data_IF_786837260440
#
_entry.id   IF_786837260440
#
_cell.length_a   1.000
_cell.length_b   1.000
_cell.length_c   1.000
_cell.angle_alpha   90.00
_cell.angle_beta   90.00
_cell.angle_gamma   90.00
#
_symmetry.space_group_name_H-M   'P 1'
#
loop_
_entity.id
_entity.type
_entity.pdbx_description
1 polymer ?
#
# COMPACT_ATOMS: atom_id res chain seq x y z
N UNK A 1 -4.54 -20.84 -3.85
CA UNK A 1 -4.50 -22.29 -5.10
C UNK A 1 -5.91 -22.51 -4.99
N UNK A 2 -6.42 -22.90 -4.07
CA UNK A 2 -7.93 -23.98 -4.24
C UNK A 2 -8.69 -22.81 -4.80
N UNK A 3 -8.93 -21.86 -4.33
CA UNK A 3 -9.93 -21.12 -4.57
C UNK A 3 -10.04 -20.17 -6.09
N UNK A 4 -8.65 -19.65 -6.36
CA UNK A 4 -8.37 -18.98 -7.26
C UNK A 4 -8.59 -19.07 -8.73
N UNK A 5 -8.69 -20.25 -8.91
CA UNK A 5 -9.24 -21.16 -10.42
C UNK A 5 -10.67 -20.99 -10.69
N UNK A 6 -11.11 -21.16 -9.30
CA UNK A 6 -13.19 -20.83 -9.35
C UNK A 6 -13.36 -20.05 -9.14
N UNK A 7 -12.57 -18.69 -8.48
CA UNK A 7 -13.23 -17.34 -8.19
C UNK A 7 -12.37 -16.32 -8.79
N UNK A 8 -12.68 -15.85 -9.74
CA UNK A 8 -11.21 -15.02 -10.35
C UNK A 8 -12.07 -13.60 -9.68
N UNK A 9 -11.14 -12.61 -9.31
CA UNK A 9 -11.24 -11.24 -9.14
C UNK A 9 -11.09 -11.47 -7.73
N UNK A 10 -9.89 -12.17 -7.29
CA UNK A 10 -9.74 -12.27 -5.54
C UNK A 10 -8.80 -11.69 -5.12
N UNK A 11 -8.88 -11.49 -3.64
CA UNK A 11 -8.22 -10.63 -3.07
C UNK A 11 -7.39 -11.60 -1.49
N UNK A 12 -5.70 -11.46 -1.52
CA UNK A 12 -5.48 -12.54 -0.41
C UNK A 12 -4.45 -11.32 0.06
N UNK A 13 -4.84 -11.19 1.20
CA UNK A 13 -3.58 -10.56 2.11
C UNK A 13 -3.42 -11.33 3.53
N UNK A 14 -2.08 -11.36 3.66
CA UNK A 14 -1.20 -12.15 4.65
C UNK A 14 -0.48 -11.57 5.24
N UNK A 15 -0.24 -11.67 6.55
CA UNK A 15 0.70 -11.03 7.59
C UNK A 15 1.63 -12.58 7.97
N UNK A 16 2.98 -11.96 8.04
CA UNK A 16 4.10 -12.78 8.52
C UNK A 16 4.44 -12.70 9.89
N UNK A 17 3.91 -11.20 10.24
CA UNK A 17 4.02 -10.88 11.61
C UNK A 17 3.15 -11.61 13.07
N UNK A 18 3.61 -12.31 13.80
CA UNK A 18 2.86 -13.29 14.54
C UNK A 18 2.82 -12.86 16.24
N UNK A 19 3.96 -12.04 15.77
CA UNK A 19 4.14 -11.42 17.63
C UNK A 19 2.99 -10.46 17.93
N UNK A 20 2.17 -9.80 17.21
CA UNK A 20 0.83 -8.72 17.39
C UNK A 20 -0.32 -9.68 16.99
N UNK A 21 -1.36 -9.92 18.24
CA UNK A 21 -2.53 -10.70 17.67
C UNK A 21 -2.84 -10.16 16.84
N UNK A 22 -2.87 -8.94 16.74
CA UNK A 22 -3.71 -7.35 15.67
C UNK A 22 -3.82 -7.96 14.54
N UNK A 23 -2.10 -8.41 14.43
CA UNK A 23 -2.03 -8.18 13.07
C UNK A 23 -1.37 -9.74 12.64
N UNK A 24 -1.80 -11.00 13.31
CA UNK A 24 -1.55 -12.04 13.09
C UNK A 24 -2.35 -12.83 12.36
N UNK A 25 -3.71 -12.02 11.42
CA UNK A 25 -4.64 -12.36 10.43
C UNK A 25 -4.47 -12.34 8.98
N UNK A 26 -4.71 -13.44 8.22
CA UNK A 26 -4.75 -13.81 6.54
C UNK A 26 -6.45 -13.11 6.31
N UNK A 27 -6.45 -13.12 5.28
CA UNK A 27 -8.04 -12.61 4.75
C UNK A 27 -7.61 -13.21 3.16
N UNK A 28 -8.91 -13.92 2.77
CA UNK A 28 -9.11 -13.91 1.52
C UNK A 28 -10.37 -13.32 0.60
N UNK A 29 -10.83 -12.16 -0.22
CA UNK A 29 -11.91 -11.94 -0.65
C UNK A 29 -12.39 -12.60 -1.83
N UNK A 30 -13.37 -13.59 -1.99
CA UNK A 30 -13.74 -13.61 -3.29
C UNK A 30 -15.15 -13.16 -3.93
N UNK A 31 -15.88 -13.75 -4.69
CA UNK A 31 -16.99 -13.25 -5.47
C UNK A 31 -17.29 -11.30 -4.76
N UNK A 32 -16.56 -10.96 -6.01
CA UNK A 32 -16.79 -9.27 -6.08
C UNK A 32 -18.03 -8.78 -5.70
N UNK A 33 -18.79 -8.23 -5.49
CA UNK A 33 -20.27 -7.88 -5.15
C UNK A 33 -20.63 -6.41 -5.77
N UNK A 34 -19.33 -5.20 -5.44
CA UNK A 34 -19.08 -3.89 -5.61
C UNK A 34 -17.72 -3.28 -5.63
N UNK A 35 -18.19 -2.44 -6.59
CA UNK A 35 -16.78 -1.27 -6.59
C UNK A 35 -16.69 0.10 -6.84
N UNK A 36 -15.47 0.60 -6.27
CA UNK A 36 -15.68 1.90 -6.30
C UNK A 36 -14.17 2.44 -6.91
N UNK A 37 -13.95 2.97 -8.06
CA UNK A 37 -12.87 2.89 -9.12
C UNK A 37 -13.05 4.44 -9.59
N UNK A 38 -11.65 4.95 -8.87
CA UNK A 38 -11.58 6.27 -9.97
C UNK A 38 -9.94 6.49 -10.76
N UNK A 39 -10.10 7.13 -11.89
CA UNK A 39 -9.43 7.41 -12.46
C UNK A 39 -9.55 9.04 -13.81
N UNK A 40 -9.06 9.13 -14.39
CA UNK A 40 -8.85 10.50 -14.90
C UNK A 40 -10.00 10.84 -14.74
N UNK A 41 -9.69 11.53 -13.56
CA UNK A 41 -10.85 12.22 -12.65
C UNK A 41 -12.29 12.09 -12.90
N UNK A 42 -12.79 10.64 -13.17
CA UNK A 42 -14.27 10.18 -13.21
C UNK A 42 -14.09 9.00 -11.53
N UNK A 43 -14.97 9.56 -10.88
CA UNK A 43 -15.74 8.28 -9.92
C UNK A 43 -16.67 7.45 -10.51
N UNK A 44 -15.95 6.19 -11.05
CA UNK A 44 -17.10 5.20 -10.79
C UNK A 44 -17.76 4.10 -9.94
N UNK A 45 -18.76 3.83 -9.44
CA UNK A 45 -19.26 2.97 -8.54
C UNK A 45 -19.98 2.06 -9.21
N UNK A 46 -19.84 0.87 -8.65
CA UNK A 46 -20.98 -0.44 -8.97
C UNK A 46 -21.59 -0.55 -8.11
N UNK A 47 -22.59 -0.89 -8.07
CA UNK A 47 -23.43 -1.47 -6.66
C UNK A 47 -24.01 -3.34 -7.47
N UNK A 48 -24.63 -3.89 -5.52
CA UNK A 48 -24.75 -5.13 -5.78
C UNK A 48 -25.56 -5.61 -6.82
N UNK A 49 -26.20 -4.90 -7.39
CA UNK A 49 -27.52 -4.85 -8.62
C UNK A 49 -26.92 -4.98 -9.86
N UNK A 50 -25.55 -4.52 -10.21
CA UNK A 50 -24.98 -4.04 -11.23
C UNK A 50 -24.95 -3.05 -11.53
N UNK A 51 -25.85 -2.01 -10.86
CA UNK A 51 -26.09 -0.64 -11.15
C UNK A 51 -24.70 0.36 -11.01
N UNK A 52 -24.62 0.91 -12.32
CA UNK A 52 -23.27 1.70 -12.28
C UNK A 52 -23.66 3.64 -12.10
N UNK A 53 -22.53 4.03 -11.14
CA UNK A 53 -22.94 5.56 -11.31
C UNK A 53 -21.41 5.83 -11.79
N UNK A 54 -21.37 6.96 -12.66
CA UNK A 54 -20.10 8.29 -12.86
C UNK A 54 -20.57 9.55 -12.16
N UNK A 55 -19.47 10.06 -11.38
CA UNK A 55 -19.58 10.98 -10.98
C UNK A 55 -18.12 12.01 -11.32
N UNK A 56 -17.90 12.94 -11.90
CA UNK A 56 -16.82 13.88 -11.97
C UNK A 56 -16.15 14.03 -10.39
N UNK A 57 -15.18 13.56 -10.03
CA UNK A 57 -13.91 14.12 -8.93
C UNK A 57 -13.53 15.97 -9.33
N UNK A 58 -13.78 16.51 -7.92
CA UNK A 58 -13.47 18.08 -7.69
C UNK A 58 -13.41 18.46 -7.11
N UNK A 59 -13.11 19.86 -6.30
CA UNK A 59 -13.89 20.39 -5.55
C UNK A 59 -14.87 19.90 -4.86
N UNK A 60 -15.92 20.06 -5.02
CA UNK A 60 -17.48 19.76 -4.62
C UNK A 60 -17.53 18.04 -4.11
N UNK A 61 -17.01 17.34 -5.25
CA UNK A 61 -17.41 15.95 -5.27
C UNK A 61 -15.68 15.59 -4.51
N UNK A 62 -15.21 14.96 -3.26
CA UNK A 62 -13.87 14.61 -2.98
C UNK A 62 -13.65 13.27 -3.01
N UNK A 63 -12.38 12.98 -3.43
CA UNK A 63 -11.94 11.30 -2.99
C UNK A 63 -12.90 10.52 -1.70
N UNK A 64 -12.57 11.35 -0.45
CA UNK A 64 -13.00 10.64 0.80
C UNK A 64 -14.25 10.87 1.28
N UNK A 65 -15.23 12.15 0.21
CA UNK A 65 -16.53 12.07 0.26
C UNK A 65 -17.00 10.75 -0.91
N UNK A 66 -16.17 10.33 -2.24
CA UNK A 66 -16.98 9.44 -3.08
C UNK A 66 -16.34 8.36 -1.92
N UNK A 67 -15.68 7.86 -1.60
CA UNK A 67 -15.56 6.88 -0.91
C UNK A 67 -16.19 6.65 0.75
N UNK A 68 -16.58 7.79 1.08
CA UNK A 68 -17.29 7.83 2.62
C UNK A 68 -19.00 7.75 1.71
N UNK A 69 -19.57 8.14 0.67
CA UNK A 69 -20.68 8.08 0.02
C UNK A 69 -20.93 6.83 -0.79
N UNK A 70 -19.99 5.67 -0.95
CA UNK A 70 -19.85 4.63 -1.79
C UNK A 70 -20.15 3.45 -0.32
N UNK A 71 -19.10 3.65 1.00
CA UNK A 71 -19.68 2.72 1.93
C UNK A 71 -20.76 3.00 2.78
N UNK A 72 -21.39 3.81 2.42
CA UNK A 72 -22.85 4.26 3.13
C UNK A 72 -23.75 3.66 2.31
N UNK A 73 -23.62 3.04 1.42
CA UNK A 73 -24.32 2.36 0.50
C UNK A 73 -24.88 0.85 1.45
N UNK A 74 -23.98 0.44 2.46
CA UNK A 74 -23.64 -0.72 2.77
C UNK A 74 -24.22 -1.22 4.33
N UNK A 75 -24.68 -1.14 4.94
CA UNK A 75 -25.26 -2.21 6.63
C UNK A 75 -24.72 -3.62 6.56
N UNK A 76 -23.87 -3.90 7.07
CA UNK A 76 -23.94 -5.33 7.56
C UNK A 76 -23.94 -5.66 8.76
N UNK A 77 -24.81 -6.70 9.47
CA UNK A 77 -25.11 -6.98 10.56
C UNK A 77 -24.76 -8.42 11.06
N UNK A 78 -24.22 -8.68 12.24
CA UNK A 78 -23.58 -9.98 12.51
C UNK A 78 -22.35 -9.93 13.28
N UNK A 79 -21.88 -11.11 13.75
CA UNK A 79 -21.01 -11.38 14.75
C UNK A 79 -19.63 -11.04 13.65
N UNK A 80 -19.12 -11.60 12.79
CA UNK A 80 -18.21 -11.09 11.81
C UNK A 80 -18.16 -9.76 11.08
N UNK A 81 -18.95 -9.02 11.41
CA UNK A 81 -19.46 -7.88 9.86
C UNK A 81 -18.33 -7.23 10.20
N UNK A 82 -17.56 -7.08 11.21
CA UNK A 82 -15.97 -6.46 11.31
C UNK A 82 -14.95 -7.05 10.38
N UNK A 83 -15.14 -8.25 9.36
CA UNK A 83 -14.29 -8.38 8.42
C UNK A 83 -14.71 -7.94 7.09
N UNK A 84 -16.26 -7.71 6.75
CA UNK A 84 -16.69 -7.22 5.63
C UNK A 84 -15.97 -5.60 5.55
N UNK A 85 -15.70 -5.87 4.25
CA UNK A 85 -14.99 -4.03 4.14
C UNK A 85 -14.74 -3.94 2.54
N UNK A 86 -13.94 -2.92 2.52
CA UNK A 86 -13.46 -2.72 0.77
C UNK A 86 -12.15 -3.63 0.73
N UNK A 87 -11.52 -4.06 -0.27
CA UNK A 87 -9.92 -4.47 -0.34
C UNK A 87 -10.10 -3.41 -1.52
N UNK A 88 -8.52 -3.44 -1.72
CA UNK A 88 -7.95 -2.46 -3.10
C UNK A 88 -7.26 -1.82 -2.48
N UNK A 89 -6.63 -0.67 -3.54
CA UNK A 89 -5.36 -0.10 -3.85
C UNK A 89 -5.45 1.65 -3.90
N UNK A 90 -4.63 2.57 -3.42
CA UNK A 90 -4.82 3.84 -4.11
C UNK A 90 -3.42 4.08 -5.09
N UNK A 91 -3.21 4.20 -5.98
CA UNK A 91 -1.88 4.87 -6.88
C UNK A 91 -1.21 5.94 -6.33
N UNK A 92 -0.08 6.02 -6.23
CA UNK A 92 0.69 7.11 -5.97
C UNK A 92 0.33 8.52 -6.69
N UNK A 93 0.02 8.77 -8.02
CA UNK A 93 -0.68 9.30 -8.80
C UNK A 93 -1.90 9.96 -8.80
N UNK A 94 -2.25 8.96 -7.69
CA UNK A 94 -4.13 9.77 -7.14
C UNK A 94 -4.15 10.87 -6.14
N UNK A 95 -3.01 11.03 -5.78
CA UNK A 95 -2.15 12.48 -4.98
C UNK A 95 -3.07 13.52 -5.75
N UNK A 96 -3.25 13.50 -6.79
CA UNK A 96 -3.72 14.40 -8.30
C UNK A 96 -5.32 14.87 -7.91
N UNK A 97 -6.02 13.90 -6.79
CA UNK A 97 -6.97 14.25 -6.41
C UNK A 97 -7.07 15.11 -4.88
N UNK A 98 -5.94 15.00 -4.26
CA UNK A 98 -5.81 15.19 -2.85
C UNK A 98 -5.08 16.19 -2.77
N UNK A 99 -4.30 16.72 -3.50
CA UNK A 99 -3.60 17.71 -3.55
C UNK A 99 -3.59 18.47 -4.79
N UNK A 100 -3.32 20.01 -5.09
CA UNK A 100 -3.00 20.84 -5.89
C UNK A 100 -1.79 20.69 -6.79
N UNK A 101 -1.79 19.47 -7.29
CA UNK A 101 -0.82 19.38 -8.25
C UNK A 101 -0.49 18.92 -9.55
N UNK A 102 0.21 19.00 -10.54
CA UNK A 102 0.21 18.37 -11.65
C UNK A 102 0.99 17.29 -11.56
N UNK A 103 0.91 15.96 -11.87
CA UNK A 103 1.70 14.50 -11.62
C UNK A 103 1.15 14.16 -13.34
N UNK A 104 2.99 13.41 -13.57
CA UNK A 104 2.32 12.99 -15.05
C UNK A 104 1.13 11.87 -14.94
N UNK A 105 0.27 11.63 -16.11
CA UNK A 105 -0.57 11.18 -16.27
C UNK A 105 -0.72 9.52 -16.79
N UNK A 106 -1.13 8.86 -16.90
CA UNK A 106 -0.69 7.38 -17.41
C UNK A 106 -1.67 8.03 -19.10
N UNK A 107 -0.65 7.72 -20.02
CA UNK A 107 -1.22 7.54 -21.38
C UNK A 107 -2.04 5.94 -21.28
N UNK A 108 -3.70 6.09 -21.78
CA UNK A 108 -4.32 5.15 -22.23
C UNK A 108 -3.50 3.67 -22.77
N UNK A 109 -2.30 3.23 -23.33
CA UNK A 109 -1.56 2.84 -23.63
C UNK A 109 -0.54 2.29 -22.44
N UNK A 110 0.19 2.42 -21.75
CA UNK A 110 0.77 2.32 -21.14
C UNK A 110 0.36 1.88 -19.70
N UNK A 111 -0.99 2.10 -19.10
CA UNK A 111 -1.32 1.93 -17.88
C UNK A 111 -3.03 2.74 -17.42
N UNK A 112 -4.16 1.63 -18.11
CA UNK A 112 -5.11 2.24 -18.19
C UNK A 112 -6.06 1.60 -16.71
N UNK A 113 -4.96 1.65 -15.81
CA UNK A 113 -5.42 0.77 -14.60
C UNK A 113 -5.88 2.04 -13.84
N UNK A 114 -7.10 2.01 -12.79
CA UNK A 114 -7.88 3.05 -12.32
C UNK A 114 -6.71 3.47 -11.16
N UNK A 115 -6.57 4.83 -10.92
CA UNK A 115 -6.01 5.55 -9.84
C UNK A 115 -5.85 4.75 -8.05
N UNK A 116 -7.26 4.49 -8.00
CA UNK A 116 -7.62 4.61 -7.01
C UNK A 116 -9.19 3.10 -7.32
N UNK A 117 -8.68 2.29 -6.59
CA UNK A 117 -9.95 0.80 -6.84
C UNK A 117 -10.11 -0.25 -5.62
N UNK A 118 -11.14 0.07 -5.13
CA UNK A 118 -11.40 -0.67 -3.97
C UNK A 118 -12.75 -1.47 -4.20
N UNK A 119 -12.86 -3.06 -3.78
CA UNK A 119 -13.99 -4.11 -3.81
C UNK A 119 -14.36 -4.46 -2.52
N UNK A 120 -15.91 -4.29 -2.43
CA UNK A 120 -16.48 -5.56 -1.76
C UNK A 120 -16.58 -6.65 -1.91
N UNK A 121 -16.26 -7.51 -1.28
CA UNK A 121 -16.41 -8.78 -1.72
C UNK A 121 -17.32 -9.84 -0.79
N UNK A 122 -18.27 -10.56 -1.37
CA UNK A 122 -18.89 -10.90 -1.18
C UNK A 122 -19.02 -12.37 0.54
N UNK A 123 -17.80 -13.38 -0.10
CA UNK A 123 -16.79 -14.02 0.86
C UNK A 123 -15.67 -13.70 1.25
N UNK A 124 -15.67 -14.07 2.76
CA UNK A 124 -14.30 -13.41 3.27
C UNK A 124 -13.96 -14.53 3.90
N UNK A 125 -12.69 -15.20 3.73
CA UNK A 125 -12.05 -16.18 4.30
C UNK A 125 -10.54 -15.59 5.59
N UNK A 126 -11.24 -15.92 6.95
CA UNK A 126 -10.36 -15.05 7.95
C UNK A 126 -9.31 -16.54 8.58
N UNK A 127 -8.46 -16.18 8.07
CA UNK A 127 -7.54 -17.05 9.27
C UNK A 127 -6.67 -16.01 10.33
N UNK A 128 -7.18 -17.06 11.50
CA UNK A 128 -6.65 -16.26 12.80
C UNK A 128 -5.33 -17.31 13.01
N UNK A 129 -3.74 -16.73 13.21
CA UNK A 129 -3.10 -17.92 13.06
C UNK A 129 -2.57 -17.88 14.81
N UNK A 130 -2.83 -16.83 15.49
CA UNK A 130 -2.47 -16.97 16.87
C UNK A 130 -3.42 -17.86 17.43
N UNK A 131 -4.61 -17.30 16.79
CA UNK A 131 -5.70 -18.92 17.70
C UNK A 131 -5.33 -20.53 16.48
N UNK A 132 -5.41 -20.10 15.42
CA UNK A 132 -5.05 -21.23 14.35
C UNK A 132 -6.59 -21.41 14.05
N UNK A 133 -8.06 -20.50 14.30
CA UNK A 133 -9.20 -20.80 13.50
C UNK A 133 -9.10 -20.04 11.95
N UNK A 134 -9.92 -20.88 11.95
CA UNK A 134 -10.47 -20.42 10.14
C UNK A 134 -12.31 -19.74 10.55
N UNK A 135 -12.28 -18.63 10.07
CA UNK A 135 -13.57 -18.04 9.81
C UNK A 135 -14.08 -17.78 8.40
N UNK A 136 -15.36 -18.17 8.09
CA UNK A 136 -15.64 -17.99 6.78
C UNK A 136 -17.10 -17.51 6.97
N UNK A 137 -17.45 -16.09 5.96
CA UNK A 137 -18.06 -14.66 6.31
C UNK A 137 -18.57 -14.85 4.89
N UNK A 138 -20.00 -14.64 4.80
CA UNK A 138 -20.54 -14.43 3.85
C UNK A 138 -21.79 -13.35 3.57
N UNK A 139 -21.83 -13.05 2.71
CA UNK A 139 -23.39 -11.84 3.09
C UNK A 139 -24.50 -12.41 2.14
N UNK A 140 -25.18 -12.71 2.77
CA UNK A 140 -26.75 -13.25 2.37
C UNK A 140 -26.74 -14.46 2.43
N UNK A 141 -26.59 -15.44 1.63
CA UNK A 141 -26.84 -17.17 1.81
C UNK A 141 -26.18 -17.61 2.21
N UNK A 142 -26.12 -18.49 3.35
CA UNK A 142 -24.99 -19.22 4.30
C UNK A 142 -24.62 -20.38 3.77
N UNK A 143 -25.70 -20.98 2.82
CA UNK A 143 -25.61 -22.23 2.13
C UNK A 143 -24.01 -22.32 0.92
N UNK A 144 -23.59 -21.52 0.57
CA UNK A 144 -22.31 -20.96 -0.37
C UNK A 144 -21.50 -21.34 0.65
N UNK A 145 -21.19 -21.64 2.14
CA UNK A 145 -19.72 -21.64 3.30
C UNK A 145 -19.81 -22.98 3.36
N UNK A 146 -20.32 -24.23 2.73
CA UNK A 146 -20.33 -25.60 2.91
C UNK A 146 -19.64 -25.62 0.99
N UNK A 147 -19.54 -24.99 0.16
CA UNK A 147 -19.03 -25.35 -1.38
C UNK A 147 -17.73 -24.44 -0.80
N UNK A 148 -17.55 -23.59 -0.27
CA UNK A 148 -16.23 -22.84 0.16
C UNK A 148 -15.92 -23.64 0.88
N UNK A 149 -15.78 -24.65 1.67
CA UNK A 149 -15.36 -25.37 3.26
C UNK A 149 -14.74 -26.13 2.44
N UNK A 150 -15.72 -27.03 1.60
CA UNK A 150 -15.48 -28.45 0.12
C UNK A 150 -14.32 -28.27 -0.80
N UNK A 151 -14.51 -27.17 -0.60
CA UNK A 151 -13.01 -26.69 -1.94
C UNK A 151 -11.78 -26.25 -0.91
N UNK A 152 -12.12 -25.78 0.01
CA UNK A 152 -10.95 -25.60 0.89
C UNK A 152 -10.04 -27.03 0.97
N UNK A 153 -11.03 -27.65 1.59
CA UNK A 153 -10.57 -29.59 2.22
C UNK A 153 -10.45 -30.33 0.72
N UNK A 154 -10.26 -30.10 -0.32
CA UNK A 154 -9.60 -31.07 -1.30
C UNK A 154 -8.53 -31.06 -1.27
N UNK A 155 -7.88 -32.49 -1.22
CA UNK A 155 -6.85 -32.49 -1.33
C UNK A 155 -5.78 -32.42 -2.36
N UNK A 156 -5.68 -31.71 -3.30
CA UNK A 156 -5.28 -31.41 -4.48
C UNK A 156 -5.36 -29.87 -4.82
N UNK A 157 -4.26 -29.37 -4.77
CA UNK A 157 -4.61 -27.96 -5.84
C UNK A 157 -3.70 -28.11 -6.90
N UNK A 158 -3.77 -27.46 -8.21
CA UNK A 158 -3.36 -27.36 -9.28
C UNK A 158 -2.62 -26.50 -9.48
N UNK A 159 -1.01 -26.39 -9.73
CA UNK A 159 0.48 -25.63 -9.54
C UNK A 159 0.34 -25.27 -11.56
N UNK A 160 0.76 -24.56 -11.62
CA UNK A 160 1.21 -24.07 -12.66
C UNK A 160 2.48 -23.37 -13.16
N UNK A 161 3.29 -23.97 -13.95
CA UNK A 161 4.90 -22.81 -13.71
C UNK A 161 4.76 -21.32 -14.01
N UNK A 162 6.20 -21.37 -13.66
CA UNK A 162 6.41 -19.43 -14.11
C UNK A 162 7.61 -19.68 -14.86
N UNK A 163 7.78 -18.96 -15.93
CA UNK A 163 8.72 -18.45 -17.16
C UNK A 163 8.82 -17.36 -17.45
N UNK A 164 10.15 -16.55 -16.78
CA UNK A 164 10.86 -15.78 -17.23
C UNK A 164 11.11 -15.35 -18.48
N UNK A 165 10.71 -14.73 -19.84
CA UNK A 165 11.10 -14.16 -20.62
C UNK A 165 12.57 -13.34 -21.56
N UNK A 166 13.36 -13.60 -22.19
CA UNK A 166 13.85 -12.56 -22.07
C UNK A 166 14.51 -11.87 -20.97
N UNK A 167 15.17 -10.47 -21.37
CA UNK A 167 15.88 -10.22 -20.22
C UNK A 167 15.26 -9.17 -19.78
N UNK A 168 15.55 -8.88 -18.39
CA UNK A 168 15.03 -7.38 -17.47
C UNK A 168 15.17 -6.42 -18.48
N UNK A 169 14.23 -5.49 -18.64
CA UNK A 169 14.73 -4.06 -18.92
C UNK A 169 14.34 -2.90 -18.15
N UNK A 170 14.57 -1.80 -18.66
CA UNK A 170 14.06 -0.84 -17.03
C UNK A 170 13.80 0.41 -18.51
N UNK A 171 12.76 1.55 -17.78
CA UNK A 171 12.42 2.47 -18.32
C UNK A 171 14.03 3.67 -18.47
N UNK A 172 14.60 3.76 -17.63
CA UNK A 172 15.88 4.43 -17.57
C UNK A 172 17.25 3.61 -17.65
N UNK A 173 17.98 3.87 -18.25
CA UNK A 173 19.62 3.70 -18.15
C UNK A 173 20.08 4.00 -16.86
N UNK A 174 20.89 3.30 -16.45
CA UNK A 174 22.17 3.52 -14.96
C UNK A 174 22.70 5.30 -15.37
N UNK A 175 23.48 5.58 -15.99
CA UNK A 175 23.36 6.80 -16.62
C UNK A 175 21.89 7.73 -16.63
N UNK A 176 20.76 7.69 -16.86
CA UNK A 176 20.07 8.47 -16.89
C UNK A 176 19.26 8.53 -15.77
N UNK A 177 19.16 7.05 -14.91
CA UNK A 177 19.03 7.13 -13.78
C UNK A 177 19.83 8.27 -12.78
N UNK A 178 21.30 7.90 -12.53
CA UNK A 178 22.37 9.20 -12.16
C UNK A 178 22.01 10.53 -12.43
N UNK A 179 21.95 10.99 -13.53
CA UNK A 179 21.09 11.99 -13.82
C UNK A 179 20.21 12.90 -13.26
N UNK A 180 19.62 11.62 -12.78
CA UNK A 180 18.04 12.23 -12.04
C UNK A 180 18.32 12.83 -10.85
N UNK A 181 19.84 11.53 -10.35
CA UNK A 181 19.88 11.91 -8.85
C UNK A 181 20.74 13.05 -8.70
N UNK A 182 21.41 13.43 -9.75
CA UNK A 182 22.29 14.27 -9.64
C UNK A 182 21.42 15.86 -9.59
N UNK A 183 19.92 15.84 -10.22
CA UNK A 183 19.26 16.79 -10.49
C UNK A 183 18.29 17.17 -8.96
N UNK A 184 18.15 15.92 -8.11
CA UNK A 184 17.89 15.36 -7.02
C UNK A 184 18.61 16.33 -6.09
N UNK A 185 19.91 15.88 -6.14
CA UNK A 185 20.74 16.53 -5.00
C UNK A 185 20.72 18.30 -5.34
N UNK A 186 20.88 18.89 -6.53
CA UNK A 186 20.91 20.08 -7.01
C UNK A 186 19.79 20.58 -6.33
N UNK A 187 18.55 20.14 -6.44
CA UNK A 187 17.00 20.87 -5.44
C UNK A 187 17.02 20.70 -3.99
N UNK A 188 18.17 19.56 -3.58
CA UNK A 188 18.63 19.60 -2.20
C UNK A 188 18.96 21.08 -1.77
N UNK A 189 20.11 21.28 -2.59
CA UNK A 189 21.60 22.08 -2.47
C UNK A 189 20.57 23.35 -2.26
N UNK A 190 19.67 23.67 -3.38
CA UNK A 190 18.99 24.72 -3.31
C UNK A 190 17.93 25.35 -2.26
N UNK A 191 17.80 24.10 -1.46
CA UNK A 191 16.72 24.37 -0.88
C UNK A 191 15.23 24.25 -0.84
N UNK A 192 15.08 23.84 -2.31
CA UNK A 192 13.57 23.13 -2.90
C UNK A 192 13.21 22.21 -1.89
N UNK A 193 13.82 21.05 -1.57
CA UNK A 193 13.47 19.88 -0.62
C UNK A 193 15.06 19.70 0.34
N UNK A 194 14.48 18.72 1.09
CA UNK A 194 15.44 18.38 1.95
C UNK A 194 16.02 16.88 1.66
N UNK A 195 14.76 15.68 1.78
CA UNK A 195 15.05 14.69 1.06
C UNK A 195 13.90 15.12 -0.53
N UNK A 196 14.36 14.06 -1.57
CA UNK A 196 13.25 13.54 -2.64
C UNK A 196 13.64 12.09 -2.90
N UNK A 197 12.59 11.51 -2.64
CA UNK A 197 12.89 9.62 -3.38
C UNK A 197 12.62 9.56 -4.71
N UNK A 198 13.56 9.40 -5.59
CA UNK A 198 13.63 8.90 -7.14
C UNK A 198 13.61 7.44 -7.21
N UNK A 199 12.95 7.21 -8.09
CA UNK A 199 12.88 5.43 -8.51
C UNK A 199 12.76 5.07 -9.78
N UNK A 200 13.25 4.14 -10.05
CA UNK A 200 13.47 3.48 -11.55
C UNK A 200 12.28 2.09 -11.84
N UNK A 201 11.78 2.32 -12.79
CA UNK A 201 11.20 0.77 -13.08
C UNK A 201 11.49 -0.22 -14.20
N UNK A 202 11.63 -1.14 -13.54
CA UNK A 202 12.20 -2.60 -14.35
C UNK A 202 10.67 -2.86 -14.94
N UNK A 203 11.12 -3.91 -16.35
CA UNK A 203 10.38 -4.46 -16.84
C UNK A 203 10.39 -6.13 -17.06
N UNK A 204 10.39 -7.22 -16.84
CA UNK A 204 10.47 -9.00 -17.23
C UNK A 204 8.77 -9.05 -17.71
N UNK A 205 9.50 -9.80 -19.08
CA UNK A 205 8.17 -10.63 -19.69
C UNK A 205 8.34 -11.90 -19.04
N UNK A 206 6.78 -12.64 -18.88
CA UNK A 206 6.55 -13.73 -18.32
C UNK A 206 5.52 -14.53 -19.20
N UNK A 207 5.90 -15.77 -19.13
CA UNK A 207 5.25 -16.68 -19.58
C UNK A 207 3.95 -17.94 -18.29
N UNK A 208 2.87 -18.05 -18.46
CA UNK A 208 2.75 -19.08 -17.28
C UNK A 208 2.11 -18.11 -16.07
N UNK A 209 2.05 -18.84 -14.64
CA UNK A 209 1.63 -18.56 -13.28
C UNK A 209 2.36 -17.29 -12.47
N UNK A 210 2.00 -16.22 -12.25
CA UNK A 210 2.33 -15.28 -11.54
C UNK A 210 1.57 -15.44 -10.32
N UNK A 211 1.13 -16.17 -9.57
CA UNK A 211 0.91 -16.91 -8.65
C UNK A 211 2.14 -17.94 -8.00
N UNK A 212 2.47 -18.32 -8.85
CA UNK A 212 4.17 -19.22 -8.47
C UNK A 212 4.79 -17.58 -8.00
N UNK A 213 5.55 -16.82 -8.40
CA UNK A 213 6.17 -15.79 -8.13
C UNK A 213 5.48 -15.05 -7.25
N UNK A 214 4.23 -15.05 -6.70
CA UNK A 214 3.79 -14.31 -5.41
C UNK A 214 4.31 -15.40 -4.20
N UNK A 215 4.31 -17.01 -4.38
CA UNK A 215 4.61 -17.92 -3.19
C UNK A 215 6.09 -17.72 -3.45
N UNK A 216 7.40 -17.71 -4.70
CA UNK A 216 8.74 -17.45 -4.32
C UNK A 216 8.66 -16.42 -3.71
N UNK A 217 8.08 -15.24 -4.08
CA UNK A 217 8.42 -13.93 -2.89
C UNK A 217 7.84 -13.94 -1.60
N UNK A 218 6.64 -14.72 -1.17
CA UNK A 218 6.41 -14.75 0.42
C UNK A 218 7.45 -16.01 0.94
N UNK A 219 8.07 -16.75 0.12
CA UNK A 219 9.29 -17.25 1.21
C UNK A 219 10.82 -16.86 1.28
N UNK A 220 11.13 -15.74 0.36
CA UNK A 220 12.47 -15.46 0.18
C UNK A 220 11.99 -13.73 1.22
N UNK A 221 11.09 -13.35 1.44
CA UNK A 221 11.06 -11.72 1.74
C UNK A 221 9.68 -12.16 2.66
N UNK A 222 9.77 -12.82 3.25
CA UNK A 222 8.10 -12.61 4.40
C UNK A 222 8.62 -11.21 5.30
N UNK A 223 7.27 -10.88 5.48
CA UNK A 223 7.04 -9.01 5.59
C UNK A 223 5.65 -9.33 6.40
N UNK A 224 5.17 -7.84 7.23
CA UNK A 224 3.68 -7.57 7.63
C UNK A 224 3.02 -7.56 7.01
N UNK A 225 3.13 -7.52 5.54
CA UNK A 225 1.75 -7.34 4.49
C UNK A 225 2.35 -8.14 3.74
N UNK A 226 1.48 -8.97 3.36
CA UNK A 226 2.10 -9.64 1.92
C UNK A 226 0.50 -9.99 1.27
N UNK A 227 0.58 -9.57 0.04
CA UNK A 227 -0.52 -9.51 -0.70
C UNK A 227 -0.40 -9.80 -2.21
N UNK A 228 -2.17 -10.60 -2.41
CA UNK A 228 -2.37 -10.61 -4.26
C UNK A 228 -3.38 -10.84 -4.27
N UNK A 229 -3.65 -9.43 -5.29
CA UNK A 229 -4.99 -9.32 -5.74
C UNK A 229 -4.72 -9.36 -7.20
N UNK A 230 -6.10 -10.11 -7.64
CA UNK A 230 -6.85 -10.16 -8.84
C UNK A 230 -7.65 -8.99 -9.41
N UNK A 231 -7.78 -8.20 -10.21
CA UNK A 231 -8.53 -7.27 -10.48
C UNK A 231 -8.93 -7.29 -11.92
N UNK A 232 -8.56 -9.00 -12.55
CA UNK A 232 -9.42 -9.57 -13.55
C UNK A 232 -8.18 -9.14 -14.62
N UNK A 233 -7.94 -8.33 -14.96
CA UNK A 233 -6.98 -7.31 -16.55
C UNK A 233 -5.69 -6.76 -15.77
N UNK A 234 -5.32 -7.16 -14.63
CA UNK A 234 -4.16 -7.11 -13.90
C UNK A 234 -4.38 -7.68 -12.81
N UNK A 235 -2.96 -7.89 -12.32
CA UNK A 235 -2.86 -8.39 -10.83
C UNK A 235 -1.84 -7.26 -9.59
N UNK A 236 -2.10 -7.02 -8.34
CA UNK A 236 -1.11 -6.82 -8.06
C UNK A 236 -0.30 -7.08 -6.28
N UNK A 237 0.67 -7.65 -6.71
CA UNK A 237 1.24 -8.65 -5.52
C UNK A 237 2.78 -8.35 -5.14
N UNK A 238 2.95 -8.34 -3.83
CA UNK A 238 4.18 -8.09 -2.76
C UNK A 238 4.16 -8.56 -1.84
N UNK A 239 5.49 -7.86 -1.07
CA UNK A 239 5.98 -8.17 0.25
C UNK A 239 6.26 -6.97 0.94
N UNK A 240 5.36 -6.19 1.42
CA UNK A 240 5.87 -4.65 1.73
C UNK A 240 6.08 -4.41 3.20
N UNK A 241 6.96 -4.35 3.94
CA UNK A 241 7.51 -4.24 5.76
C UNK A 241 6.50 -2.89 6.33
N UNK A 242 6.26 -2.12 5.69
CA UNK A 242 5.57 -0.78 6.35
C UNK A 242 4.29 -0.52 5.92
N UNK A 243 3.54 0.10 6.83
CA UNK A 243 2.55 0.44 7.15
C UNK A 243 2.47 2.17 6.46
N UNK A 244 1.07 2.52 5.42
CA UNK A 244 1.33 3.69 4.90
C UNK A 244 0.40 4.80 6.53
N UNK A 245 -0.56 3.85 6.50
CA UNK A 245 -1.58 4.60 7.50
C UNK A 245 -2.48 3.42 8.02
N UNK A 246 -2.88 3.56 9.84
CA UNK A 246 -3.89 2.45 10.28
C UNK A 246 -4.77 3.45 11.17
N UNK A 247 -6.37 3.08 11.15
CA UNK A 247 -7.10 4.08 11.85
C UNK A 247 -7.23 2.36 12.52
N UNK A 248 -7.95 2.74 13.57
CA UNK A 248 -8.73 1.97 14.43
C UNK A 248 -9.26 2.36 15.51
N UNK A 249 -11.05 2.56 15.35
CA UNK A 249 -11.52 2.99 16.23
C UNK A 249 -11.24 5.07 15.51
N UNK A 250 -11.08 5.72 16.31
CA UNK A 250 -11.04 7.23 16.48
C UNK A 250 -9.70 7.48 16.36
N UNK A 251 -8.03 6.43 16.28
CA UNK A 251 -7.13 6.75 16.34
C UNK A 251 -6.39 6.45 15.04
N UNK A 252 -5.35 7.29 14.85
CA UNK A 252 -4.35 6.94 12.93
C UNK A 252 -3.46 6.99 14.08
N UNK A 253 -2.90 6.18 13.10
CA UNK A 253 -1.42 5.11 13.54
C UNK A 253 -0.22 5.49 11.99
N UNK A 254 1.08 6.12 12.44
CA UNK A 254 1.80 6.06 10.98
C UNK A 254 3.10 5.52 12.01
N UNK A 255 3.54 4.82 11.27
CA UNK A 255 4.76 3.34 11.68
C UNK A 255 5.79 3.69 10.96
N UNK A 256 6.87 5.13 10.96
CA UNK A 256 7.99 5.74 10.21
C UNK A 256 9.51 4.70 10.11
N UNK A 257 9.27 3.75 8.98
CA UNK A 257 10.53 3.10 8.94
C UNK A 257 11.82 3.53 8.55
N UNK A 258 12.80 3.98 8.74
CA UNK A 258 14.12 4.62 8.29
C UNK A 258 15.49 3.88 9.63
N UNK A 259 16.25 3.51 8.55
CA UNK A 259 17.54 2.27 9.12
C UNK A 259 16.98 1.02 9.10
N UNK A 260 17.96 0.23 7.89
CA UNK A 260 17.77 -1.09 7.90
C UNK A 260 18.72 -1.57 7.89
N UNK A 261 19.32 -2.59 8.35
CA UNK A 261 20.90 -3.56 8.35
C UNK A 261 20.43 -5.07 8.18
N UNK A 262 21.17 -5.47 7.85
CA UNK A 262 20.50 -7.10 7.75
C UNK A 262 20.92 -8.32 9.00
N UNK A 263 19.79 -8.92 9.19
CA UNK A 263 20.01 -9.88 10.35
C UNK A 263 20.85 -11.11 9.25
N UNK A 264 21.80 -12.00 10.11
CA UNK A 264 22.67 -12.74 9.24
C UNK A 264 22.09 -13.84 10.53
N UNK A 265 21.92 -14.20 11.44
CA UNK A 265 21.49 -15.31 12.80
C UNK A 265 22.58 -15.69 13.27
N UNK A 266 23.60 -14.67 13.05
CA UNK A 266 24.87 -14.90 13.96
C UNK A 266 24.51 -13.79 14.97
N UNK A 267 24.51 -14.17 16.24
CA UNK A 267 24.46 -13.31 16.95
C UNK A 267 25.57 -11.80 17.80
N UNK A 268 26.94 -12.26 17.57
CA UNK A 268 27.22 -11.60 17.61
C UNK A 268 27.62 -10.14 16.31
N UNK A 269 27.37 -11.03 15.43
CA UNK A 269 27.01 -10.08 13.95
C UNK A 269 25.99 -9.31 14.01
N UNK A 270 24.82 -9.79 14.56
CA UNK A 270 23.59 -9.33 14.44
C UNK A 270 23.67 -7.91 15.79
N UNK A 271 24.19 -8.07 16.40
CA UNK A 271 24.42 -7.54 17.99
C UNK A 271 25.25 -6.26 17.33
N UNK A 272 26.57 -6.57 16.18
CA UNK A 272 26.94 -5.20 15.48
C UNK A 272 26.38 -4.55 14.62
N UNK A 273 25.42 -5.31 14.26
CA UNK A 273 25.01 -4.31 12.61
C UNK A 273 23.72 -3.63 13.83
N UNK A 274 23.21 -3.91 14.74
CA UNK A 274 22.25 -3.13 15.67
C UNK A 274 22.84 -1.77 16.32
N UNK A 275 23.99 -2.03 16.81
CA UNK A 275 25.21 -0.81 17.10
C UNK A 275 25.32 0.01 16.36
N UNK A 276 25.46 -0.43 14.96
CA UNK A 276 25.89 0.21 13.71
C UNK A 276 24.43 1.34 13.55
N UNK A 277 23.31 0.24 13.10
CA UNK A 277 21.76 1.15 13.20
C UNK A 277 21.28 2.02 14.42
N UNK A 278 22.00 2.02 15.33
CA UNK A 278 21.45 3.26 16.45
C UNK A 278 22.38 4.06 15.99
N UNK A 279 23.62 3.84 16.23
CA UNK A 279 24.36 5.04 16.11
C UNK A 279 25.23 5.76 15.02
N UNK A 280 24.42 5.58 13.66
CA UNK A 280 24.79 5.94 12.66
C UNK A 280 24.14 7.25 12.26
N UNK A 281 25.23 8.29 12.18
CA UNK A 281 24.27 9.80 12.19
C UNK A 281 23.11 10.10 10.80
N UNK A 282 23.67 9.55 9.78
CA UNK A 282 22.75 9.59 8.67
C UNK A 282 21.93 8.92 8.92
N UNK A 283 21.42 7.62 9.12
CA UNK A 283 20.11 6.59 9.50
C UNK A 283 19.16 7.30 10.44
N UNK A 284 19.85 7.86 11.34
CA UNK A 284 19.30 8.57 12.80
C UNK A 284 18.88 9.90 12.31
N UNK A 285 19.02 10.99 11.14
CA UNK A 285 18.53 11.88 10.92
C UNK A 285 17.72 12.15 9.90
N UNK A 286 17.79 10.98 9.44
CA UNK A 286 16.49 10.88 8.42
C UNK A 286 15.69 10.07 8.77
N UNK A 287 15.50 9.09 10.22
CA UNK A 287 14.84 8.67 11.29
C UNK A 287 13.80 9.80 11.64
N UNK A 288 14.47 10.78 12.17
CA UNK A 288 14.19 11.77 13.11
C UNK A 288 12.93 12.68 11.86
N UNK A 289 13.62 12.78 10.78
CA UNK A 289 12.55 13.77 9.80
C UNK A 289 11.45 13.07 9.04
N UNK A 290 12.03 11.70 9.21
CA UNK A 290 10.21 11.21 8.89
C UNK A 290 9.70 10.72 10.02
N UNK A 291 9.66 10.82 11.07
CA UNK A 291 8.51 10.65 12.77
C UNK A 291 8.04 12.31 12.45
N UNK A 292 8.88 13.05 12.20
CA UNK A 292 8.21 14.67 12.08
C UNK A 292 7.16 14.91 11.25
N UNK A 293 7.73 14.30 9.66
CA UNK A 293 6.83 14.40 9.09
C UNK A 293 5.37 14.03 9.57
N UNK A 294 5.57 13.04 9.68
CA UNK A 294 4.51 11.78 10.23
C UNK A 294 3.47 12.42 10.94
N UNK A 295 4.19 13.39 12.26
CA UNK A 295 3.72 13.84 13.13
C UNK A 295 3.00 15.57 12.69
N UNK A 296 3.44 15.78 10.95
CA UNK A 296 3.13 16.55 10.21
C UNK A 296 1.78 16.67 9.74
N UNK A 297 1.95 14.74 9.18
CA UNK A 297 0.57 14.81 8.34
C UNK A 297 -0.55 14.43 9.10
N UNK A 298 -0.47 13.70 10.64
CA UNK A 298 -1.01 13.63 11.34
C UNK A 298 -2.24 14.97 11.87
N UNK A 299 -1.14 15.72 12.18
CA UNK A 299 -1.63 16.91 12.71
C UNK A 299 -2.69 17.64 11.73
N UNK A 300 -2.85 17.54 10.39
CA UNK A 300 -4.24 18.29 9.73
C UNK A 300 -5.59 17.44 10.24
N UNK A 301 -5.18 16.66 10.82
CA UNK A 301 -6.78 16.06 11.11
C UNK A 301 -6.97 15.26 12.61
N UNK A 302 -5.81 15.63 13.23
CA UNK A 302 -5.32 14.87 14.79
C UNK A 302 -5.27 15.54 15.82
N UNK A 303 -5.95 15.26 16.94
CA UNK A 303 -5.46 16.18 17.86
C UNK A 303 -4.26 14.97 18.68
N UNK A 304 -4.04 15.70 20.06
CA UNK A 304 -3.28 14.72 20.56
C UNK A 304 -1.92 13.74 20.18
N UNK A 305 -1.46 14.51 18.59
CA UNK A 305 -0.44 14.01 17.82
C UNK A 305 1.05 13.64 18.83
N UNK A 306 1.48 12.56 19.07
CA UNK A 306 2.25 11.79 19.86
C UNK A 306 3.43 10.99 19.21
N UNK A 307 4.47 10.52 19.51
CA UNK A 307 5.41 9.62 19.45
C UNK A 307 5.24 9.01 20.56
N UNK A 308 4.53 7.40 19.93
CA UNK A 308 4.37 6.51 21.43
C UNK A 308 5.73 5.63 21.75
N UNK A 309 5.88 5.18 20.58
CA UNK A 309 7.79 4.94 20.80
C UNK A 309 8.62 5.32 19.85
N UNK A 310 9.87 5.25 19.97
CA UNK A 310 10.66 6.32 19.05
C UNK A 310 12.22 5.19 19.21
N UNK A 311 12.17 5.09 17.85
CA UNK A 311 14.14 4.37 17.13
C UNK A 311 13.80 2.58 18.59
N UNK A 312 12.62 2.49 18.16
CA UNK A 312 12.41 0.97 18.70
C UNK A 312 13.50 -0.21 17.32
N UNK A 313 13.84 -1.06 17.74
CA UNK A 313 14.66 -2.24 16.64
C UNK A 313 13.67 -2.94 16.79
N UNK A 314 13.41 -3.58 15.34
CA UNK A 314 12.64 -4.27 15.00
C UNK A 314 13.51 -5.59 14.46
N UNK A 315 13.08 -6.94 14.95
CA UNK A 315 13.89 -8.28 14.41
C UNK A 315 12.88 -9.06 13.62
N UNK A 316 13.35 -8.78 12.46
CA UNK A 316 12.51 -9.63 11.13
C UNK A 316 13.74 -11.05 11.02
N UNK A 317 13.10 -11.97 10.29
CA UNK A 317 13.96 -13.05 9.79
C UNK A 317 14.89 -12.51 8.90
N UNK A 318 15.32 -12.37 8.21
CA UNK A 318 16.17 -11.13 7.49
C UNK A 318 17.00 -10.11 7.60
N UNK A 319 16.06 -9.01 8.52
CA UNK A 319 16.29 -7.63 8.30
C UNK A 319 16.06 -7.68 9.79
N UNK A 320 16.82 -6.05 9.84
CA UNK A 320 16.82 -5.05 12.01
C UNK A 320 16.06 -3.91 10.99
N UNK A 321 15.30 -3.64 11.14
CA UNK A 321 14.52 -2.29 11.34
C UNK A 321 14.69 -1.40 12.72
N UNK A 322 14.54 0.15 11.80
CA UNK A 322 14.69 1.04 13.56
C UNK A 322 13.15 1.65 12.86
N UNK A 323 12.45 1.42 13.77
CA UNK A 323 11.01 2.21 13.89
C UNK A 323 10.47 2.72 14.83
N UNK A 324 9.37 3.63 14.63
CA UNK A 324 8.81 4.64 15.43
C UNK A 324 7.32 4.83 15.50
N UNK A 325 6.58 4.81 15.95
CA UNK A 325 5.23 4.99 16.14
C UNK A 325 4.47 6.66 16.24
N UNK A 326 3.55 7.22 15.48
CA UNK A 326 3.48 8.59 15.85
C UNK A 326 1.89 8.06 15.40
N UNK A 327 1.05 8.59 16.63
CA UNK A 327 -0.49 8.21 16.69
C UNK A 327 -1.15 9.56 16.76
N UNK A 328 -2.59 9.65 17.09
CA UNK A 328 -2.95 11.14 17.19
C UNK A 328 -5.07 10.66 17.24
N UNK A 329 -5.32 11.41 17.12
CA UNK A 329 -6.93 11.27 17.88
C UNK A 329 -7.71 12.30 16.95
N UNK A 330 -8.01 11.24 15.85
CA UNK A 330 -8.88 11.98 15.14
C UNK A 330 -10.34 12.80 15.58
N UNK A 331 -10.20 13.90 14.92
CA UNK A 331 -11.12 15.01 15.11
C UNK A 331 -12.02 15.55 14.24
N UNK A 332 -13.29 15.89 14.15
CA UNK A 332 -13.72 16.86 13.03
C UNK A 332 -13.27 17.94 13.21
N UNK A 333 -12.80 18.08 12.01
CA UNK A 333 -12.58 20.07 11.60
C UNK A 333 -13.66 20.99 11.93
N UNK A 334 -13.58 22.06 11.84
CA UNK A 334 -14.21 23.02 12.36
C UNK A 334 -14.82 23.16 11.11
N UNK A 335 -14.04 23.04 9.67
CA UNK A 335 -14.88 23.36 8.47
C UNK A 335 -15.70 22.24 7.99
N UNK A 336 -15.45 20.94 8.37
CA UNK A 336 -16.39 20.02 8.52
C UNK A 336 -17.77 19.67 9.27
N UNK A 337 -17.63 20.46 10.72
CA UNK A 337 -18.24 20.63 11.28
C UNK A 337 -19.40 21.86 11.28
N UNK A 338 -18.99 22.66 10.49
CA UNK A 338 -19.60 24.10 10.37
C UNK A 338 -20.28 23.54 8.54
N UNK A 339 -19.80 22.63 8.02
CA UNK A 339 -20.87 22.14 6.41
C UNK A 339 -21.60 21.25 7.02
N UNK A 340 -21.33 19.64 7.95
CA UNK A 340 -22.51 19.37 8.90
C UNK A 340 -23.99 20.10 9.30
N UNK A 341 -23.26 21.25 9.82
CA UNK A 341 -24.75 21.85 10.72
C UNK A 341 -25.41 22.81 9.59
N UNK A 342 -24.74 22.75 8.61
CA UNK A 342 -26.11 22.76 7.56
C UNK A 342 -26.83 22.26 6.44
N UNK A 343 -25.98 21.19 6.66
CA UNK A 343 -27.27 20.26 6.11
C UNK A 343 -27.70 18.67 6.91
N UNK A 344 -28.27 19.28 8.06
CA UNK A 344 -28.92 18.26 9.25
C UNK A 344 -30.41 18.29 8.89
N UNK A 345 -30.39 17.38 7.21
CA UNK A 345 -31.68 16.58 7.12
C UNK A 345 -31.29 15.40 6.99
N UNK A 346 -31.71 14.74 8.61
CA UNK A 346 -31.68 13.19 8.77
C UNK A 346 -30.33 12.26 9.29
N UNK A 347 -30.86 11.14 9.99
CA UNK A 347 -29.36 10.92 10.57
C UNK A 347 -28.13 10.62 10.43
N UNK A 348 -27.64 11.48 10.22
CA UNK A 348 -26.26 12.11 9.57
C UNK A 348 -24.88 11.59 10.16
N UNK A 349 -24.61 11.67 11.42
CA UNK A 349 -23.77 11.18 12.43
C UNK A 349 -22.65 10.65 12.00
N UNK A 350 -23.05 9.32 11.28
CA UNK A 350 -22.51 8.38 10.98
C UNK A 350 -21.52 8.53 10.01
N UNK A 351 -21.94 9.43 9.23
CA UNK A 351 -21.63 9.54 7.64
C UNK A 351 -20.55 10.62 7.77
N UNK A 352 -20.67 11.19 8.98
CA UNK A 352 -19.47 12.63 8.85
C UNK A 352 -18.61 12.11 9.80
N UNK A 353 -18.23 10.94 10.67
CA UNK A 353 -17.12 10.56 10.99
C UNK A 353 -16.72 9.33 10.45
N UNK A 354 -17.16 9.01 9.15
CA UNK A 354 -16.39 8.29 8.47
C UNK A 354 -15.83 8.77 7.36
N UNK A 355 -16.08 9.99 7.00
CA UNK A 355 -15.45 10.98 6.09
C UNK A 355 -14.40 11.19 6.60
N UNK A 356 -14.04 11.57 8.00
CA UNK A 356 -13.18 12.42 8.55
C UNK A 356 -12.30 11.73 8.89
N UNK A 357 -12.69 10.47 8.94
CA UNK A 357 -11.49 8.82 9.11
C UNK A 357 -11.08 8.86 7.80
N UNK A 358 -11.24 9.11 6.47
CA UNK A 358 -10.88 8.82 5.29
C UNK A 358 -10.52 9.83 4.60
N UNK A 359 -10.79 10.68 5.29
CA UNK A 359 -10.08 12.28 4.75
C UNK A 359 -8.61 12.72 5.67
N UNK A 360 -8.94 11.68 6.38
CA UNK A 360 -7.24 11.74 7.97
C UNK A 360 -6.47 10.73 6.52
N UNK A 361 -6.73 9.72 6.34
CA UNK A 361 -6.14 9.10 5.51
C UNK A 361 -5.41 9.47 3.98
N UNK A 362 -6.49 9.91 3.83
CA UNK A 362 -6.05 10.95 2.27
C UNK A 362 -5.06 11.72 2.52
N UNK A 363 -5.02 12.90 3.67
CA UNK A 363 -4.38 14.29 4.04
C UNK A 363 -2.79 13.41 4.42
N UNK A 364 -2.73 12.31 4.89
CA UNK A 364 -1.34 11.77 4.74
C UNK A 364 -0.68 11.02 3.70
N UNK A 365 -1.46 10.79 2.58
CA UNK A 365 -0.82 10.28 1.79
C UNK A 365 -0.14 11.23 0.10
N UNK A 366 1.21 11.14 0.00
CA UNK A 366 1.68 9.53 -0.11
C UNK A 366 2.61 9.73 0.96
N UNK A 367 3.25 8.51 1.35
CA UNK A 367 4.32 7.95 2.49
C UNK A 367 5.45 9.14 2.16
N UNK A 368 6.27 9.48 3.53
CA UNK A 368 7.38 10.66 3.06
C UNK A 368 8.28 9.49 2.62
N UNK A 369 8.23 8.71 3.01
CA UNK A 369 9.53 7.32 2.47
C UNK A 369 9.41 7.09 0.69
N UNK A 370 8.28 7.35 0.59
CA UNK A 370 8.32 8.08 -0.79
C UNK A 370 7.91 8.63 -1.90
N UNK A 371 7.95 9.75 -1.45
CA UNK A 371 7.73 10.78 -1.46
C UNK A 371 8.94 11.95 -0.91
N UNK A 372 9.15 12.41 -0.20
CA UNK A 372 10.10 13.28 0.37
C UNK A 372 9.24 14.51 0.90
N UNK A 373 10.19 15.48 1.77
CA UNK A 373 9.82 16.91 2.16
C UNK A 373 10.28 17.98 1.78
N UNK A 374 10.01 19.70 1.71
CA UNK A 374 8.31 19.44 1.47
C UNK A 374 7.74 18.15 0.43
N UNK A 375 6.66 17.10 1.05
CA UNK A 375 5.92 16.53 0.60
C UNK A 375 5.60 16.81 -1.11
N UNK A 376 5.00 18.02 -0.88
CA UNK A 376 4.33 18.65 -2.23
C UNK A 376 5.40 18.70 -3.25
N UNK A 377 6.19 19.54 -3.02
CA UNK A 377 7.67 20.28 -3.82
C UNK A 377 8.00 18.63 -4.29
N UNK A 378 8.47 17.92 -3.54
CA UNK A 378 9.02 16.62 -4.05
C UNK A 378 8.30 16.06 -5.36
N UNK A 379 7.16 15.38 -5.07
CA UNK A 379 6.31 15.20 -5.85
C UNK A 379 5.94 16.12 -7.53
N UNK A 380 6.10 17.24 -7.53
CA UNK A 380 6.10 17.95 -8.37
C UNK A 380 7.72 17.53 -9.13
N UNK A 381 8.45 17.55 -8.29
CA UNK A 381 10.51 17.03 -8.85
C UNK A 381 10.18 15.94 -8.97
N UNK A 382 9.74 14.80 -8.61
CA UNK A 382 9.51 13.73 -8.99
C UNK A 382 8.52 13.55 -10.32
N UNK A 383 7.48 13.78 -10.60
CA UNK A 383 6.49 13.85 -11.85
C UNK A 383 7.46 14.67 -12.57
N UNK A 384 9.19 15.69 -12.62
CA UNK A 384 9.59 16.23 -13.71
C UNK A 384 10.32 15.30 -14.19
N UNK A 385 11.17 14.46 -13.11
CA UNK A 385 12.38 13.75 -13.57
C UNK A 385 12.31 12.63 -13.75
N UNK A 386 10.71 11.44 -13.20
CA UNK A 386 10.41 10.95 -13.68
C UNK A 386 10.10 10.58 -15.32
N UNK A 387 10.14 9.61 -15.80
CA UNK A 387 9.41 9.42 -17.37
C UNK A 387 8.27 8.97 -17.52
N UNK A 388 7.73 8.31 -16.40
CA UNK A 388 6.36 7.40 -16.49
C UNK A 388 6.00 7.84 -15.01
N UNK A 389 3.99 7.64 -14.94
CA UNK A 389 3.76 7.90 -13.74
C UNK A 389 4.17 6.65 -12.99
N UNK A 390 4.23 6.45 -11.79
CA UNK A 390 4.84 5.69 -10.95
C UNK A 390 3.46 4.53 -10.71
N UNK A 391 2.31 4.54 -11.14
CA UNK A 391 1.14 3.67 -11.26
C UNK A 391 0.87 3.40 -9.55
N UNK A 392 1.05 2.11 -9.08
CA UNK A 392 1.00 1.14 -7.64
C UNK A 392 2.03 1.58 -7.12
N UNK A 393 3.15 1.77 -7.49
CA UNK A 393 4.54 2.11 -6.43
C UNK A 393 4.64 3.15 -6.00
N UNK A 394 4.70 2.91 -4.62
CA UNK A 394 4.34 3.68 -3.59
C UNK A 394 3.21 4.76 -3.16
N UNK A 395 1.96 4.14 -4.17
CA UNK A 395 0.55 4.16 -3.56
C UNK A 395 0.64 3.30 -2.40
N UNK A 396 -0.23 2.64 -2.14
CA UNK A 396 -0.98 1.90 -0.71
C UNK A 396 -2.25 0.93 -0.95
N UNK A 397 -2.42 -0.41 -0.59
CA UNK A 397 -2.99 -1.05 -0.71
C UNK A 397 -2.84 -1.71 0.93
N UNK A 398 -4.62 -2.22 0.71
CA UNK A 398 -5.22 -2.66 2.40
C UNK A 398 -6.17 -2.94 1.96
N UNK A 399 -7.41 -2.51 3.29
CA UNK A 399 -8.53 -2.90 3.97
C UNK A 399 -9.13 -1.11 4.30
N UNK A 400 -10.87 -1.12 3.97
CA UNK A 400 -10.99 -0.16 4.54
C UNK A 400 -12.25 -1.00 4.91
N UNK A 401 -12.80 -0.98 6.14
CA UNK A 401 -13.73 -1.23 7.18
C UNK A 401 -14.97 -0.49 6.78
N UNK A 402 -16.36 -1.57 6.52
CA UNK A 402 -17.87 -0.02 6.58
C UNK A 402 -17.42 1.35 7.84
N UNK A 403 -17.02 0.96 8.77
CA UNK A 403 -16.80 1.54 9.80
C UNK A 403 -15.60 2.66 9.46
N UNK A 404 -14.83 2.53 8.59
CA UNK A 404 -13.88 3.28 8.01
C UNK A 404 -12.51 3.22 8.85
N UNK A 405 -12.45 1.98 9.67
CA UNK A 405 -11.35 1.54 10.30
C UNK A 405 -10.44 1.11 9.35
N UNK A 406 -9.10 1.30 9.10
CA UNK A 406 -8.29 0.55 7.73
C UNK A 406 -7.15 0.54 8.04
N UNK A 407 -6.58 -0.41 7.40
CA UNK A 407 -5.13 -0.64 7.57
C UNK A 407 -4.41 -0.65 6.21
N UNK A 408 -3.42 -0.27 5.67
CA UNK A 408 -2.99 0.57 4.41
C UNK A 408 -1.24 -0.08 4.34
N UNK A 409 -0.91 -1.04 3.77
CA UNK A 409 0.69 -1.14 3.24
C UNK A 409 1.11 -0.07 2.23
N UNK A 410 2.16 0.16 2.31
CA UNK A 410 2.91 0.93 1.39
C UNK A 410 2.72 -0.20 -0.18
N UNK A 411 3.13 0.69 -1.18
CA UNK A 411 3.09 -0.47 -2.51
C UNK A 411 4.92 -0.59 -2.63
N UNK A 412 5.75 -1.11 -2.12
CA UNK A 412 6.89 -0.82 -2.28
C UNK A 412 7.05 -3.04 -2.37
N UNK A 413 8.14 -3.40 -2.56
CA UNK A 413 8.64 -4.54 -3.26
C UNK A 413 7.57 -5.54 -3.75
N UNK A 414 7.04 -4.71 -5.04
CA UNK A 414 5.92 -5.46 -5.41
C UNK A 414 5.47 -5.64 -6.95
N UNK A 415 4.95 -6.49 -7.31
CA UNK A 415 5.01 -6.55 -8.71
C UNK A 415 3.19 -6.26 -9.24
N UNK A 416 3.94 -5.39 -10.76
CA UNK A 416 2.55 -5.33 -11.22
C UNK A 416 2.18 -6.09 -12.45
N UNK A 417 1.24 -7.15 -12.49
CA UNK A 417 1.52 -8.37 -13.55
C UNK A 417 0.06 -8.03 -14.74
N UNK A 418 0.63 -7.45 -15.91
CA UNK A 418 -0.09 -7.48 -16.79
C UNK A 418 0.43 -7.78 -18.31
N UNK A 419 -0.65 -8.08 -19.10
CA UNK A 419 -0.32 -8.68 -20.42
C UNK A 419 0.77 -9.76 -20.41
N UNK A 420 1.09 -10.75 -19.45
CA UNK A 420 2.10 -11.06 -19.51
C UNK A 420 3.94 -10.62 -19.35
N UNK A 421 3.42 -9.32 -18.72
CA UNK A 421 4.43 -8.06 -18.16
C UNK A 421 4.49 -8.26 -16.59
N UNK A 422 5.79 -7.77 -15.88
CA UNK A 422 5.66 -7.80 -14.60
C UNK A 422 6.73 -6.67 -14.57
N UNK A 423 5.68 -5.47 -14.02
CA UNK A 423 6.19 -3.78 -13.82
C UNK A 423 6.67 -4.16 -11.94
N UNK A 424 8.10 -3.84 -12.17
CA UNK A 424 8.56 -3.77 -10.45
C UNK A 424 9.48 -2.53 -10.21
N UNK A 425 9.66 -1.79 -8.83
CA UNK A 425 10.05 -0.37 -8.82
C UNK A 425 10.60 -0.36 -8.02
N UNK A 426 11.65 0.12 -7.82
CA UNK A 426 12.40 0.84 -6.43
C UNK A 426 13.00 1.88 -6.34
N UNK A 427 13.33 3.12 -5.52
CA UNK A 427 14.02 3.96 -5.49
C UNK A 427 14.53 4.31 -3.94
N UNK A 428 15.60 5.65 -4.04
CA UNK A 428 16.08 5.93 -3.16
C UNK A 428 15.96 7.30 -2.77
N UNK A 429 16.56 7.61 -1.22
CA UNK A 429 16.19 8.70 -0.94
C UNK A 429 17.41 9.49 -0.68
N UNK A 430 17.50 10.92 -1.77
CA UNK A 430 18.31 11.80 -2.16
C UNK A 430 18.26 12.80 -1.27
N UNK A 431 19.09 13.22 -1.19
CA UNK A 431 19.87 14.40 -0.35
C UNK A 431 20.67 15.19 -0.63
N UNK A 432 21.34 16.28 0.00
CA UNK A 432 21.94 17.19 -0.57
C UNK A 432 23.98 16.24 -0.31
N UNK A 433 23.86 15.67 0.32
CA UNK A 433 25.01 14.82 0.60
C UNK A 433 24.89 13.37 -0.40
N UNK A 434 24.25 13.16 -0.99
CA UNK A 434 24.15 11.81 -1.16
C UNK A 434 25.50 11.60 -3.13
N UNK A 435 25.45 10.50 -2.84
CA UNK A 435 26.60 10.19 -4.42
C UNK A 435 25.60 9.29 -4.98
N UNK A 436 26.04 9.47 -6.36
CA UNK A 436 24.98 9.28 -7.08
C UNK A 436 25.13 7.85 -7.79
N UNK A 437 26.69 7.29 -7.16
CA UNK A 437 26.82 5.65 -7.38
C UNK A 437 26.20 4.87 -6.26
N UNK A 438 26.50 5.38 -5.12
CA UNK A 438 25.65 4.37 -3.78
C UNK A 438 24.13 4.57 -4.04
N UNK A 439 23.52 5.83 -4.21
CA UNK A 439 22.56 5.35 -4.41
C UNK A 439 21.49 4.58 -5.42
N UNK A 440 22.06 4.45 -6.48
CA UNK A 440 22.01 3.90 -8.06
C UNK A 440 22.35 2.21 -6.97
N UNK A 441 23.33 2.01 -6.75
CA UNK A 441 23.56 0.58 -5.83
C UNK A 441 22.34 0.46 -4.76
N UNK A 442 21.73 1.65 -4.01
CA UNK A 442 20.98 1.40 -3.10
C UNK A 442 19.55 0.77 -3.68
N UNK A 443 18.87 1.36 -5.14
CA UNK A 443 18.08 1.11 -5.80
C UNK A 443 18.44 -0.58 -6.16
N UNK A 444 19.61 -0.81 -6.50
CA UNK A 444 19.91 -2.46 -7.48
C UNK A 444 19.30 -3.15 -6.12
N UNK A 445 20.24 -2.95 -4.71
CA UNK A 445 19.85 -4.04 -3.74
C UNK A 445 18.50 -3.87 -3.15
N UNK A 446 17.67 -3.10 -3.13
CA UNK A 446 15.96 -3.27 -2.99
C UNK A 446 15.22 -3.72 -4.23
N UNK A 447 15.67 -3.89 -5.19
CA UNK A 447 15.07 -5.03 -6.31
C UNK A 447 15.58 -6.46 -6.11
N UNK A 448 16.85 -6.33 -5.17
CA UNK A 448 17.38 -8.25 -4.89
C UNK A 448 16.17 -9.22 -4.29
N UNK A 449 15.74 -8.93 -3.82
CA UNK A 449 14.51 -9.85 -3.27
C UNK A 449 13.43 -10.08 -4.53
N UNK A 450 13.21 -9.40 -5.39
CA UNK A 450 11.90 -9.26 -6.40
C UNK A 450 12.53 -10.16 -7.32
N UNK A 451 14.27 -9.42 -7.58
CA UNK A 451 15.18 -10.62 -9.05
C UNK A 451 15.30 -12.20 -8.38
N UNK A 452 15.15 -11.95 -7.14
CA UNK A 452 15.57 -13.84 -6.72
C UNK A 452 14.54 -14.33 -6.79
N UNK A 453 12.82 -13.30 -6.19
CA UNK A 453 11.62 -14.29 -6.47
C UNK A 453 11.44 -14.80 -8.00
N UNK A 454 11.81 -14.21 -9.23
CA UNK A 454 11.90 -14.58 -10.54
C UNK A 454 12.52 -15.69 -10.29
N UNK A 455 13.74 -15.72 -10.16
CA UNK A 455 14.81 -16.78 -10.38
C UNK A 455 14.47 -17.80 -9.59
N UNK A 456 13.44 -17.85 -8.11
CA UNK A 456 13.30 -19.00 -7.76
C UNK A 456 12.07 -19.64 -8.31
N UNK A 457 10.98 -18.82 -8.54
CA UNK A 457 9.74 -18.95 -9.11
C UNK A 457 9.99 -20.11 -10.67
N UNK A 458 11.10 -20.07 -11.21
CA UNK A 458 11.60 -20.54 -12.63
C UNK A 458 11.75 -22.60 -11.88
N UNK A 459 12.52 -22.46 -10.77
CA UNK A 459 12.52 -23.77 -10.56
C UNK A 459 11.34 -24.66 -9.69
#
# INVERSE_FOLDING_TARGET
>A
MRLRDLYPQSALMESSDYHDANNSRSFIGICPMASIAIGHGLCTMTLPDGSTTQTVIDGNYTTDKALADFLGNFQVEGENANYIGLYGYTTFNAVRYFENINVKDSTMDENDAPDVLYVLYRDIIVFDHHNSEMTLVTIGDESVLDDIERTINKPTARTYGFHAVGEVTSTLTDEEHKRNIREGIRHCLRGDVFQIVLSRRFIQRYEGDDFNLYRALRSINPSPYLFYFDFGGFRIFGSSPETHCRIEGNRAYIDPIAGTTRRTGDSEQDKKNTEYLRNDPKENAEHVMLVDLARNDLSRNCRGVKVDFFKDLQYYSHVIHLVSRVSGDIEESEELRVKSERLRVGDGTSGMELRVKLKTFIDTFPAGTLSGAPKVRAMQIISELEPHNRGAYGGCIGYIGLNGDLNQAITIRTFVSRGGELWFQAGGGIVAKSDEEYELQEVNNKLGALRKAIERAEQ
#
